data_IF_669979319212
#
_entry.id   IF_669979319212
#
_cell.length_a   1.000
_cell.length_b   1.000
_cell.length_c   1.000
_cell.angle_alpha   90.00
_cell.angle_beta   90.00
_cell.angle_gamma   90.00
#
_symmetry.space_group_name_H-M   'P 1'
#
loop_
_entity.id
_entity.type
_entity.pdbx_description
1 polymer ?
#
# COMPACT_ATOMS: atom_id res chain seq x y z
N UNK A 1 58.67 -15.09 -7.22
CA UNK A 1 58.28 -13.54 -8.02
C UNK A 1 56.49 -13.19 -7.39
N UNK A 2 56.54 -12.53 -7.07
CA UNK A 2 55.46 -12.49 -6.06
C UNK A 2 53.83 -12.89 -6.54
N UNK A 3 53.66 -13.76 -5.84
CA UNK A 3 52.01 -14.70 -5.80
C UNK A 3 50.98 -13.15 -5.47
N UNK A 4 51.44 -12.41 -4.57
CA UNK A 4 50.50 -11.06 -4.34
C UNK A 4 50.30 -10.62 -5.80
N UNK A 5 51.35 -9.91 -6.89
CA UNK A 5 51.29 -9.40 -7.93
C UNK A 5 50.10 -10.18 -8.79
N UNK A 6 50.36 -11.32 -8.95
CA UNK A 6 49.41 -12.30 -9.60
C UNK A 6 48.29 -11.99 -9.79
N UNK A 7 47.60 -12.12 -7.62
CA UNK A 7 46.41 -12.20 -7.12
C UNK A 7 45.87 -10.76 -7.36
N UNK A 8 46.64 -9.50 -7.20
CA UNK A 8 46.18 -8.39 -7.33
C UNK A 8 45.62 -8.32 -8.60
N UNK A 9 46.44 -8.50 -9.86
CA UNK A 9 45.86 -8.89 -11.40
C UNK A 9 44.78 -9.26 -11.71
N UNK A 10 44.49 -10.58 -10.98
CA UNK A 10 43.41 -11.57 -10.95
C UNK A 10 42.30 -10.47 -10.32
N UNK A 11 42.29 -9.91 -9.55
CA UNK A 11 41.08 -9.45 -8.61
C UNK A 11 40.89 -7.97 -9.57
N UNK A 12 41.84 -7.38 -9.84
CA UNK A 12 41.83 -5.96 -10.73
C UNK A 12 40.65 -6.33 -11.85
N UNK A 13 41.03 -7.51 -12.77
CA UNK A 13 40.22 -8.09 -13.85
C UNK A 13 38.74 -8.06 -13.30
N UNK A 14 38.51 -9.16 -11.65
CA UNK A 14 37.28 -9.37 -11.31
C UNK A 14 36.33 -7.90 -11.36
N UNK A 15 37.13 -6.87 -10.55
CA UNK A 15 36.82 -5.69 -10.31
C UNK A 15 36.38 -4.98 -11.83
N UNK A 16 37.11 -5.31 -12.83
CA UNK A 16 36.67 -4.30 -13.73
C UNK A 16 36.09 -5.17 -14.35
N UNK A 17 35.43 -6.36 -14.52
CA UNK A 17 34.38 -7.28 -14.88
C UNK A 17 32.89 -6.78 -14.36
N UNK A 18 33.05 -6.58 -13.12
CA UNK A 18 31.83 -6.33 -12.22
C UNK A 18 31.85 -5.28 -11.65
N UNK A 19 32.53 -4.14 -11.70
CA UNK A 19 31.82 -2.83 -10.90
C UNK A 19 32.48 -2.01 -12.35
N UNK A 20 33.17 -2.11 -13.50
CA UNK A 20 33.58 -1.18 -14.63
C UNK A 20 34.23 -0.59 -13.85
N UNK A 21 35.25 -0.67 -12.71
CA UNK A 21 36.59 0.10 -12.41
C UNK A 21 37.77 -0.22 -13.30
N UNK A 22 38.14 0.35 -13.79
CA UNK A 22 39.75 0.21 -14.34
C UNK A 22 40.78 0.33 -13.93
N UNK A 23 40.95 0.90 -12.50
CA UNK A 23 41.87 0.65 -11.82
C UNK A 23 41.19 0.90 -9.95
N UNK A 24 41.98 -0.19 -9.20
CA UNK A 24 41.81 -0.23 -7.83
C UNK A 24 43.17 0.13 -7.23
N UNK A 25 43.25 0.72 -5.77
CA UNK A 25 44.74 1.13 -5.05
C UNK A 25 45.48 -0.52 -4.51
N UNK A 26 46.44 -0.61 -5.43
CA UNK A 26 47.09 -0.99 -4.37
C UNK A 26 47.28 -1.54 -3.16
N UNK A 27 47.61 -0.29 -2.48
CA UNK A 27 47.70 -0.40 -1.37
C UNK A 27 46.52 -0.52 -0.38
N UNK A 28 45.31 0.38 -1.34
CA UNK A 28 44.41 -0.81 -0.71
C UNK A 28 44.26 -2.52 -0.90
N UNK A 29 43.78 -2.99 -1.87
CA UNK A 29 44.68 -3.69 -1.87
C UNK A 29 45.58 -4.93 -0.88
N UNK A 30 46.77 -3.92 -0.70
CA UNK A 30 47.80 -4.88 0.11
C UNK A 30 46.96 -4.72 1.86
N UNK A 31 46.34 -3.95 1.83
CA UNK A 31 45.77 -3.69 3.28
C UNK A 31 44.54 -4.93 3.32
N UNK A 32 44.15 -5.05 2.96
CA UNK A 32 43.30 -6.10 2.89
C UNK A 32 43.90 -7.71 2.54
N UNK A 33 44.21 -7.73 2.00
CA UNK A 33 45.50 -8.98 1.66
C UNK A 33 46.32 -9.06 2.92
N UNK A 34 47.06 -8.10 3.06
CA UNK A 34 47.53 -8.55 4.87
C UNK A 34 46.76 -8.98 6.00
N UNK A 35 45.30 -8.28 6.11
CA UNK A 35 44.44 -8.13 7.24
C UNK A 35 44.06 -9.96 6.93
N UNK A 36 43.62 -10.60 5.94
CA UNK A 36 43.05 -12.03 5.34
C UNK A 36 44.04 -12.88 6.09
N UNK A 37 45.54 -12.75 5.41
CA UNK A 37 46.44 -13.35 5.72
C UNK A 37 46.84 -13.53 7.21
N UNK A 38 47.03 -12.49 7.92
CA UNK A 38 47.38 -12.27 9.68
C UNK A 38 45.93 -13.15 10.64
N UNK A 39 44.92 -13.05 9.57
CA UNK A 39 43.81 -13.57 10.51
C UNK A 39 43.21 -15.40 10.21
N UNK A 40 44.27 -15.74 9.14
CA UNK A 40 44.09 -17.02 9.16
C UNK A 40 44.91 -17.97 9.63
N UNK A 41 44.90 -18.95 10.43
CA UNK A 41 45.58 -20.03 11.04
C UNK A 41 45.85 -20.73 10.56
N UNK A 42 45.05 -21.50 9.25
CA UNK A 42 45.32 -22.96 8.47
C UNK A 42 45.73 -22.23 6.91
N UNK A 43 47.07 -22.16 6.39
CA UNK A 43 47.43 -22.06 5.68
C UNK A 43 47.37 -22.78 4.57
N UNK A 44 46.52 -23.25 4.05
CA UNK A 44 46.47 -24.87 3.04
C UNK A 44 45.61 -24.78 2.05
N UNK A 45 44.74 -23.30 1.72
CA UNK A 45 43.89 -23.52 0.81
C UNK A 45 43.96 -22.25 0.35
N UNK A 46 45.16 -21.68 -0.49
CA UNK A 46 45.04 -20.44 -0.88
C UNK A 46 43.90 -19.72 -1.79
N UNK A 47 43.51 -20.31 -2.18
CA UNK A 47 41.89 -20.30 -3.11
C UNK A 47 40.80 -20.18 -2.33
N UNK A 48 40.64 -20.39 -1.00
CA UNK A 48 39.41 -19.59 0.52
C UNK A 48 40.25 -18.41 0.70
N UNK A 49 41.43 -17.97 0.71
CA UNK A 49 42.09 -16.58 1.10
C UNK A 49 41.96 -15.73 0.28
N UNK A 50 41.93 -15.86 -1.52
CA UNK A 50 41.55 -15.41 -2.10
C UNK A 50 39.86 -14.38 -2.48
N UNK A 51 39.07 -15.97 -2.28
CA UNK A 51 37.91 -15.28 -2.36
C UNK A 51 37.50 -14.47 -0.74
N UNK A 52 37.95 -14.63 0.13
CA UNK A 52 38.09 -13.85 1.14
C UNK A 52 38.26 -12.29 1.23
N UNK A 53 39.69 -11.92 0.66
CA UNK A 53 40.34 -10.64 -0.24
C UNK A 53 39.33 -10.23 -0.99
N UNK A 54 38.61 -11.05 -2.11
CA UNK A 54 37.52 -10.55 -2.96
C UNK A 54 36.34 -10.28 -2.68
N UNK A 55 35.85 -10.85 -1.53
CA UNK A 55 34.63 -10.45 -0.83
C UNK A 55 35.02 -8.60 0.24
N UNK A 56 35.61 -8.40 0.76
CA UNK A 56 36.74 -7.37 1.61
C UNK A 56 36.26 -6.51 0.23
N UNK A 57 37.09 -6.22 -0.45
CA UNK A 57 37.12 -5.16 -1.64
C UNK A 57 35.90 -5.06 -2.49
N UNK A 58 35.13 -5.98 -2.25
CA UNK A 58 33.75 -5.82 -2.94
C UNK A 58 32.66 -5.01 -2.06
N UNK A 59 32.85 -5.49 -0.77
CA UNK A 59 32.06 -4.49 0.27
C UNK A 59 32.32 -2.88 0.67
N UNK A 60 34.02 -2.81 0.45
CA UNK A 60 34.73 -1.53 0.18
C UNK A 60 33.66 -0.67 -0.89
N UNK A 61 33.82 -0.93 -2.03
CA UNK A 61 33.51 -0.30 -3.69
C UNK A 61 32.11 -0.23 -3.01
N UNK A 62 31.29 -1.45 -2.81
CA UNK A 62 29.87 -0.58 -2.35
C UNK A 62 29.32 0.06 -1.25
N UNK A 63 29.93 0.22 -0.47
CA UNK A 63 29.95 1.12 0.56
C UNK A 63 30.47 2.75 0.21
N UNK A 64 31.82 2.52 -0.32
CA UNK A 64 31.70 3.93 -1.01
C UNK A 64 30.84 4.84 -2.44
N UNK A 65 30.21 3.80 -2.75
CA UNK A 65 29.34 4.39 -3.84
C UNK A 65 28.11 5.07 -2.86
N UNK A 66 27.69 4.94 -1.82
CA UNK A 66 26.56 4.78 -1.17
C UNK A 66 26.98 6.81 -0.71
N UNK A 67 27.99 6.61 0.02
CA UNK A 67 28.23 8.27 0.18
C UNK A 67 28.59 8.94 -0.87
N UNK A 68 29.02 8.76 -1.60
CA UNK A 68 29.07 10.04 -2.89
C UNK A 68 27.46 9.98 -3.38
N UNK A 69 26.40 9.48 -3.18
CA UNK A 69 24.96 9.28 -3.41
C UNK A 69 24.44 10.63 -2.09
N UNK A 70 24.51 9.92 -1.05
CA UNK A 70 24.32 11.11 0.16
C UNK A 70 24.67 12.77 -0.24
N UNK A 71 26.31 12.71 -0.89
CA UNK A 71 26.65 14.16 -1.23
C UNK A 71 25.86 14.53 -1.97
N UNK A 72 25.58 14.29 -2.81
CA UNK A 72 25.25 14.69 -4.26
C UNK A 72 23.85 14.67 -4.18
N UNK A 73 22.56 14.18 -3.09
CA UNK A 73 21.43 14.28 -2.30
C UNK A 73 21.26 15.42 -1.97
N UNK A 74 22.23 15.52 -0.99
CA UNK A 74 22.43 17.27 0.23
C UNK A 74 22.31 18.33 -0.67
N UNK A 75 23.75 18.06 -1.73
CA UNK A 75 23.95 19.52 -3.04
C UNK A 75 22.88 20.07 -3.32
N UNK A 76 21.68 19.08 -3.65
CA UNK A 76 20.49 19.25 -4.43
C UNK A 76 19.14 19.93 -3.60
N UNK A 77 19.53 19.20 -2.72
CA UNK A 77 18.67 19.91 -1.67
C UNK A 77 18.83 21.34 -0.79
N UNK A 78 20.17 21.38 -1.05
CA UNK A 78 20.79 23.25 -0.96
C UNK A 78 20.26 23.89 -1.62
N UNK A 79 20.10 23.37 -2.85
CA UNK A 79 19.79 24.00 -4.38
C UNK A 79 18.32 24.61 -4.76
N UNK A 80 17.29 23.53 -3.82
CA UNK A 80 16.04 23.71 -3.45
C UNK A 80 15.60 24.59 -2.38
N UNK A 81 16.62 24.75 -1.56
CA UNK A 81 16.20 25.65 -0.20
C UNK A 81 15.89 27.22 -0.78
N UNK A 82 17.30 27.65 -2.27
CA UNK A 82 17.38 28.96 -2.15
C UNK A 82 16.14 29.66 -3.30
N UNK A 83 15.31 29.16 -3.17
CA UNK A 83 14.36 29.44 -4.78
C UNK A 83 12.95 29.83 -3.88
N UNK A 84 12.99 30.11 -2.75
CA UNK A 84 11.58 31.25 -1.88
C UNK A 84 11.76 32.50 -2.54
N UNK A 85 11.05 33.22 -3.04
CA UNK A 85 10.63 34.26 -3.23
C UNK A 85 9.55 34.83 -2.06
N UNK A 86 9.78 35.51 -1.07
CA UNK A 86 8.99 36.13 0.19
C UNK A 86 8.90 37.92 -0.25
N UNK A 87 7.56 37.85 -0.98
CA UNK A 87 7.34 39.44 -0.93
C UNK A 87 5.81 40.22 0.26
N UNK A 88 6.85 41.03 1.56
CA UNK A 88 6.02 41.36 2.44
C UNK A 88 6.14 42.94 1.75
N UNK A 89 4.28 43.32 1.98
CA UNK A 89 3.99 44.51 2.02
C UNK A 89 3.27 45.35 2.83
N UNK A 90 3.79 45.96 3.61
CA UNK A 90 2.92 46.93 4.81
C UNK A 90 2.44 48.06 4.30
N UNK A 91 0.98 47.62 3.84
CA UNK A 91 0.13 48.63 3.21
C UNK A 91 -0.15 48.22 1.91
N UNK A 92 -1.48 49.43 1.20
CA UNK A 92 -2.36 48.71 0.01
C UNK A 92 -1.39 48.60 -1.18
N UNK A 93 -1.39 47.30 -1.52
CA UNK A 93 -0.69 46.94 -2.88
C UNK A 93 -1.43 46.78 -4.10
N UNK A 94 -1.65 47.75 -4.88
CA UNK A 94 -2.22 47.55 -6.13
C UNK A 94 -1.25 47.07 -7.72
N UNK A 95 -1.22 45.89 -8.16
CA UNK A 95 -1.45 45.32 -9.06
C UNK A 95 -1.81 46.20 -10.53
N UNK A 96 -1.49 46.48 -11.18
CA UNK A 96 -1.46 46.51 -13.08
C UNK A 96 -1.17 45.86 -13.93
N UNK A 97 -1.65 45.08 -14.56
CA UNK A 97 -1.42 44.37 -15.74
C UNK A 97 -2.10 44.88 -16.86
N UNK A 98 -1.41 45.63 -17.59
CA UNK A 98 -1.91 45.93 -19.28
C UNK A 98 -1.39 44.24 -20.04
N UNK A 99 -2.89 43.50 -20.07
CA UNK A 99 -2.87 42.61 -20.80
C UNK A 99 -2.89 41.07 -19.82
N UNK A 100 -3.37 40.37 -20.27
CA UNK A 100 -3.13 38.98 -19.38
C UNK A 100 -2.44 38.61 -18.78
N UNK A 101 -2.81 38.15 -17.93
CA UNK A 101 -2.02 37.87 -16.41
C UNK A 101 -1.91 36.28 -16.00
N UNK A 102 -1.20 35.77 -16.24
CA UNK A 102 -1.31 34.46 -15.76
C UNK A 102 -0.26 34.17 -14.72
N UNK A 103 -0.88 32.95 -13.82
CA UNK A 103 -0.13 32.75 -12.54
C UNK A 103 0.31 31.48 -12.57
N UNK A 104 1.40 30.67 -12.83
CA UNK A 104 1.60 29.33 -12.50
C UNK A 104 1.77 28.53 -11.34
N UNK A 105 1.46 27.72 -10.65
CA UNK A 105 2.39 27.26 -9.17
C UNK A 105 1.89 25.90 -9.42
N UNK A 106 3.24 25.72 -9.35
CA UNK A 106 3.80 23.86 -8.94
C UNK A 106 3.65 23.48 -7.64
N UNK A 107 3.08 23.91 -7.10
CA UNK A 107 2.33 23.25 -5.39
C UNK A 107 1.36 24.13 -5.28
N UNK A 108 0.56 23.79 -3.95
CA UNK A 108 -0.17 24.19 -3.09
C UNK A 108 -0.30 25.51 -3.12
N UNK A 109 -1.31 26.85 -3.64
CA UNK A 109 -1.62 27.73 -3.66
C UNK A 109 -2.08 28.19 -2.77
N UNK A 110 -2.55 29.21 -1.58
CA UNK A 110 -3.20 29.16 -0.46
C UNK A 110 -3.27 31.20 -0.79
N UNK A 111 -4.87 31.40 -0.61
CA UNK A 111 -4.82 32.82 -0.16
C UNK A 111 -6.05 33.41 0.73
N UNK A 112 -5.11 33.64 1.93
CA UNK A 112 -5.77 34.43 2.57
C UNK A 112 -6.36 35.98 2.77
N UNK A 113 -7.42 35.89 2.57
CA UNK A 113 -7.91 37.57 2.47
C UNK A 113 -8.59 37.96 3.51
N UNK A 114 -8.25 38.89 4.41
CA UNK A 114 -8.85 39.37 5.64
C UNK A 114 -10.22 40.89 5.22
N UNK A 115 -10.75 40.47 4.19
CA UNK A 115 -11.40 41.99 3.78
C UNK A 115 -12.48 41.55 2.62
N UNK A 116 -13.55 42.58 1.95
CA UNK A 116 -14.54 42.66 0.91
C UNK A 116 -13.88 41.69 -0.06
N UNK A 117 -13.79 40.83 -0.57
CA UNK A 117 -13.36 40.58 -2.01
C UNK A 117 -14.90 41.30 -3.44
N UNK A 118 -14.58 42.03 -4.10
CA UNK A 118 -15.45 42.41 -4.97
C UNK A 118 -14.96 41.79 -6.57
N UNK A 119 -15.02 40.34 -6.64
CA UNK A 119 -14.56 40.22 -8.10
C UNK A 119 -16.07 40.10 -8.90
N UNK A 120 -16.24 40.91 -10.21
CA UNK A 120 -17.16 41.20 -11.02
C UNK A 120 -16.72 40.77 -11.81
N UNK A 121 -17.52 39.84 -12.72
CA UNK A 121 -17.86 38.73 -14.02
C UNK A 121 -16.92 37.36 -13.70
N UNK A 122 -18.05 36.12 -14.15
CA UNK A 122 -18.08 34.89 -14.07
C UNK A 122 -17.69 33.81 -13.51
N UNK A 123 -19.34 33.81 -12.09
CA UNK A 123 -18.92 32.81 -10.98
C UNK A 123 -20.00 31.91 -11.58
N UNK A 124 -20.11 31.77 -13.06
CA UNK A 124 -20.79 30.85 -13.96
C UNK A 124 -20.28 29.84 -14.10
N UNK A 125 -19.31 29.12 -13.74
CA UNK A 125 -18.57 27.92 -14.02
C UNK A 125 -18.01 27.41 -12.87
N UNK A 126 -18.13 28.23 -11.77
CA UNK A 126 -17.14 27.58 -10.36
C UNK A 126 -18.63 25.96 -9.61
N UNK A 127 -19.50 25.96 -10.27
CA UNK A 127 -19.85 24.93 -9.76
C UNK A 127 -19.35 23.70 -11.12
N UNK A 128 -18.74 23.92 -11.85
CA UNK A 128 -17.99 22.49 -12.88
C UNK A 128 -16.92 22.93 -12.90
N UNK A 129 -16.35 23.59 -11.59
CA UNK A 129 -14.21 23.40 -11.25
C UNK A 129 -14.32 22.51 -10.01
N UNK A 130 -15.66 22.10 -9.47
CA UNK A 130 -15.04 20.97 -8.15
C UNK A 130 -14.86 20.01 -8.31
N UNK A 131 -13.49 20.19 -8.25
CA UNK A 131 -12.37 18.52 -8.30
C UNK A 131 -12.25 17.88 -9.70
N UNK A 132 -11.78 18.27 -10.30
CA UNK A 132 -10.35 17.78 -11.74
C UNK A 132 -9.60 17.48 -10.61
N UNK A 133 -9.15 17.18 -9.46
CA UNK A 133 -7.92 16.39 -8.79
C UNK A 133 -9.35 14.79 -8.83
N UNK A 134 -9.32 14.47 -9.81
CA UNK A 134 -9.89 13.31 -10.12
C UNK A 134 -8.04 12.38 -9.67
N UNK A 135 -8.06 12.17 -8.81
CA UNK A 135 -6.81 11.04 -8.59
C UNK A 135 -7.89 10.21 -9.86
N UNK A 136 -6.49 9.29 -10.46
CA UNK A 136 -7.38 8.60 -11.55
C UNK A 136 -7.60 7.41 -11.05
N UNK A 137 -9.29 7.23 -10.28
CA UNK A 137 -10.31 6.95 -9.52
C UNK A 137 -10.58 6.13 -11.23
N UNK A 138 -9.99 4.99 -11.65
CA UNK A 138 -10.30 4.21 -12.66
C UNK A 138 -11.40 3.13 -11.98
N UNK A 139 -12.62 4.11 -12.05
CA UNK A 139 -14.08 3.14 -11.83
C UNK A 139 -13.44 1.95 -12.65
N UNK A 140 -13.10 0.59 -12.38
CA UNK A 140 -13.52 -0.62 -13.20
C UNK A 140 -14.79 -0.72 -14.25
N UNK A 141 -14.75 -0.14 -14.98
CA UNK A 141 -15.42 -0.40 -16.24
C UNK A 141 -15.72 -1.89 -16.48
N UNK A 142 -15.85 -2.90 -15.51
CA UNK A 142 -16.06 -4.42 -15.48
C UNK A 142 -17.03 -4.64 -16.69
N UNK A 143 -17.76 -4.04 -18.01
CA UNK A 143 -18.44 -4.26 -18.81
C UNK A 143 -17.57 -3.59 -19.78
N UNK A 144 -16.66 -4.18 -20.13
CA UNK A 144 -15.73 -3.93 -22.07
C UNK A 144 -16.21 -5.08 -22.51
N UNK A 145 -17.18 -6.29 -22.73
CA UNK A 145 -17.63 -6.85 -23.31
C UNK A 145 -19.28 -7.11 -24.15
N UNK A 146 -19.10 -6.10 -25.29
CA UNK A 146 -20.14 -5.52 -25.60
C UNK A 146 -21.09 -6.48 -26.20
N UNK A 147 -21.31 -7.98 -25.59
CA UNK A 147 -22.64 -8.54 -25.85
C UNK A 147 -22.63 -9.69 -24.96
N UNK A 148 -22.10 -9.67 -23.65
CA UNK A 148 -22.47 -10.69 -22.73
C UNK A 148 -23.27 -9.88 -22.00
N UNK A 149 -24.79 -10.23 -21.79
CA UNK A 149 -25.41 -9.27 -20.48
C UNK A 149 -24.92 -10.18 -19.27
N UNK A 150 -24.36 -9.80 -18.88
CA UNK A 150 -23.97 -10.32 -17.41
C UNK A 150 -24.34 -9.04 -16.54
N UNK A 151 -24.60 -9.31 -15.20
CA UNK A 151 -24.99 -8.91 -14.07
C UNK A 151 -23.29 -8.92 -13.13
N UNK A 152 -22.69 -7.60 -12.41
CA UNK A 152 -22.16 -8.18 -11.44
C UNK A 152 -22.59 -8.25 -10.05
N UNK A 153 -22.32 -8.71 -9.20
CA UNK A 153 -22.41 -8.54 -7.36
C UNK A 153 -21.24 -8.68 -6.79
N UNK A 154 -21.05 -7.46 -5.60
CA UNK A 154 -20.27 -7.23 -4.93
C UNK A 154 -20.25 -7.94 -3.51
N UNK A 155 -19.53 -8.82 -2.91
CA UNK A 155 -19.58 -9.76 -1.52
C UNK A 155 -18.11 -8.92 -1.10
N UNK A 156 -18.81 -7.58 0.36
CA UNK A 156 -17.56 -7.03 1.06
C UNK A 156 -17.59 -7.98 2.23
N UNK A 157 -16.20 -8.38 2.42
CA UNK A 157 -15.89 -9.37 3.93
C UNK A 157 -14.74 -9.39 4.63
N UNK A 158 -14.39 -9.34 5.48
CA UNK A 158 -13.26 -9.86 6.19
C UNK A 158 -12.66 -11.01 7.15
N UNK A 159 -14.10 -11.86 6.34
CA UNK A 159 -13.60 -12.66 7.09
C UNK A 159 -13.01 -13.68 5.91
N UNK A 160 -12.21 -15.05 6.77
CA UNK A 160 -12.00 -16.12 5.28
C UNK A 160 -12.98 -17.37 5.39
N UNK A 161 -13.71 -16.81 5.89
CA UNK A 161 -15.34 -18.22 6.05
C UNK A 161 -16.70 -17.46 6.03
N UNK A 162 -17.29 -17.64 5.05
CA UNK A 162 -18.77 -17.02 5.36
C UNK A 162 -19.63 -17.54 4.61
N UNK A 163 -21.19 -17.28 4.36
CA UNK A 163 -22.61 -17.73 3.97
C UNK A 163 -23.03 -16.57 3.47
N UNK A 164 -23.46 -16.81 2.21
CA UNK A 164 -24.29 -16.05 1.72
C UNK A 164 -25.60 -16.28 1.16
N UNK A 165 -26.66 -15.61 0.69
CA UNK A 165 -27.51 -16.45 0.47
C UNK A 165 -27.45 -16.07 -0.89
N UNK A 166 -27.63 -17.03 -1.99
CA UNK A 166 -27.74 -17.00 -3.39
C UNK A 166 -29.01 -16.87 -3.91
N UNK A 167 -29.32 -15.41 -4.45
CA UNK A 167 -30.63 -15.16 -4.64
C UNK A 167 -30.71 -15.70 -6.59
N UNK A 168 -29.55 -16.28 -6.97
CA UNK A 168 -29.48 -16.52 -8.20
C UNK A 168 -29.21 -18.10 -9.05
N UNK A 169 -30.37 -18.55 -8.25
CA UNK A 169 -30.24 -20.10 -8.46
C UNK A 169 -30.27 -20.74 -9.53
N UNK A 170 -30.75 -20.14 -10.78
CA UNK A 170 -30.78 -20.40 -11.87
C UNK A 170 -29.84 -19.65 -12.94
N UNK A 171 -28.92 -19.30 -12.00
CA UNK A 171 -27.78 -18.18 -12.87
C UNK A 171 -26.46 -18.92 -13.03
N UNK A 172 -25.71 -18.91 -13.85
CA UNK A 172 -24.09 -19.08 -14.07
C UNK A 172 -23.21 -18.07 -13.14
N UNK A 173 -22.79 -18.11 -11.96
CA UNK A 173 -21.97 -17.00 -11.17
C UNK A 173 -20.59 -17.39 -11.11
N UNK A 174 -19.68 -16.68 -10.91
CA UNK A 174 -18.16 -16.63 -11.05
C UNK A 174 -17.82 -15.78 -10.45
N UNK A 175 -16.56 -15.86 -9.47
CA UNK A 175 -15.72 -14.91 -9.31
C UNK A 175 -15.01 -14.38 -10.02
N UNK A 176 -15.12 -13.00 -10.32
CA UNK A 176 -14.50 -12.37 -11.06
C UNK A 176 -13.24 -12.23 -11.26
N UNK A 177 -13.42 -11.12 -9.99
CA UNK A 177 -12.08 -10.63 -9.31
C UNK A 177 -12.19 -10.31 -7.94
N UNK A 178 -11.14 -10.11 -7.28
CA UNK A 178 -10.96 -10.24 -6.05
C UNK A 178 -10.12 -8.89 -5.60
N UNK A 179 -10.98 -7.67 -4.94
CA UNK A 179 -9.99 -6.49 -4.67
C UNK A 179 -9.54 -6.60 -3.02
N UNK A 180 -8.54 -6.67 -2.96
CA UNK A 180 -7.72 -6.70 -1.60
C UNK A 180 -6.89 -6.09 -0.90
N UNK A 181 -7.16 -5.72 0.13
CA UNK A 181 -5.38 -4.75 0.85
C UNK A 181 -4.14 -5.13 0.37
N UNK A 182 -3.66 -4.41 -0.25
CA UNK A 182 -1.73 -4.19 -1.10
C UNK A 182 -1.33 -4.83 -0.17
N UNK A 183 -1.81 -5.30 1.84
CA UNK A 183 -0.50 -5.56 2.30
C UNK A 183 -0.54 -7.31 2.23
N UNK A 184 -1.88 -7.72 1.39
CA UNK A 184 -1.80 -9.12 1.44
C UNK A 184 -0.97 -9.59 0.04
N UNK A 185 -0.75 -9.54 -0.74
CA UNK A 185 0.15 -9.44 -1.54
C UNK A 185 1.78 -9.99 -0.77
N UNK A 186 2.42 -9.29 0.51
CA UNK A 186 3.45 -9.76 1.12
C UNK A 186 2.90 -10.74 1.52
N UNK A 187 1.94 -11.37 2.00
CA UNK A 187 1.37 -12.42 2.82
C UNK A 187 1.39 -14.20 1.60
N UNK A 188 0.76 -13.75 0.70
CA UNK A 188 0.51 -14.59 -0.40
C UNK A 188 0.61 -14.53 -1.83
N UNK A 189 1.69 -15.46 -2.73
CA UNK A 189 1.63 -14.76 -3.70
C UNK A 189 0.27 -15.53 -4.57
N UNK A 190 -1.03 -15.93 -4.73
CA UNK A 190 -1.81 -16.36 -5.03
C UNK A 190 -3.00 -16.52 -3.74
N UNK A 191 -4.55 -16.75 -3.74
CA UNK A 191 -5.18 -16.97 -3.19
C UNK A 191 -6.42 -17.59 -3.87
N UNK A 192 -6.67 -18.72 -3.10
CA UNK A 192 -7.44 -19.95 -3.64
C UNK A 192 -9.12 -19.02 -2.67
N UNK A 193 -9.96 -19.67 -3.48
CA UNK A 193 -11.43 -19.06 -3.20
C UNK A 193 -12.04 -20.44 -3.20
N UNK A 194 -12.58 -21.26 -2.04
CA UNK A 194 -13.55 -22.22 -2.46
C UNK A 194 -15.13 -22.09 -1.79
N UNK A 195 -15.45 -22.29 -3.12
CA UNK A 195 -16.96 -22.14 -2.97
C UNK A 195 -17.87 -23.48 -2.95
N UNK A 196 -18.70 -23.84 -1.68
CA UNK A 196 -19.44 -24.65 -1.33
C UNK A 196 -21.17 -24.73 -1.37
N UNK A 197 -21.60 -25.38 -2.34
CA UNK A 197 -23.26 -25.85 -1.71
C UNK A 197 -23.64 -27.05 -0.42
N UNK A 198 -24.49 -26.75 0.06
CA UNK A 198 -24.96 -27.86 0.84
C UNK A 198 -24.98 -29.17 0.70
N UNK A 199 -25.13 -29.04 -0.96
CA UNK A 199 -24.63 -30.76 -1.58
C UNK A 199 -23.42 -31.07 -1.99
N UNK A 200 -22.43 -30.38 -1.27
CA UNK A 200 -20.80 -30.69 -1.36
C UNK A 200 -20.33 -30.45 -2.68
N UNK A 201 -20.64 -29.85 -3.66
CA UNK A 201 -19.70 -29.45 -4.92
C UNK A 201 -19.24 -28.52 -3.88
N UNK A 202 -17.53 -29.03 -4.28
CA UNK A 202 -16.82 -28.18 -3.88
C UNK A 202 -15.91 -27.22 -5.13
N UNK A 203 -16.48 -25.88 -5.44
CA UNK A 203 -15.38 -25.08 -6.26
C UNK A 203 -14.51 -24.55 -6.41
N UNK A 204 -13.04 -24.21 -6.57
CA UNK A 204 -11.64 -23.79 -6.13
C UNK A 204 -11.63 -22.89 -7.75
N UNK A 205 -11.24 -21.39 -6.93
CA UNK A 205 -11.23 -20.60 -7.98
C UNK A 205 -9.14 -20.17 -7.00
N UNK A 206 -8.22 -20.03 -8.02
CA UNK A 206 -7.05 -19.51 -7.55
C UNK A 206 -6.73 -18.12 -8.24
N UNK A 207 -6.57 -17.24 -7.68
CA UNK A 207 -6.40 -15.89 -7.73
C UNK A 207 -5.01 -14.94 -7.83
N UNK A 208 -4.82 -14.07 -8.82
CA UNK A 208 -3.50 -13.79 -8.75
C UNK A 208 -3.66 -12.69 -8.88
N UNK A 209 -2.27 -11.56 -8.22
CA UNK A 209 -2.30 -10.34 -8.78
C UNK A 209 -2.12 -9.81 -10.27
N UNK A 210 -3.51 -8.94 -10.29
CA UNK A 210 -3.39 -8.33 -11.87
C UNK A 210 -2.91 -6.61 -11.71
N UNK A 211 -3.05 -6.18 -10.98
CA UNK A 211 -2.76 -4.43 -10.41
C UNK A 211 -2.90 -4.19 -9.35
N UNK A 212 -1.79 -3.68 -9.02
CA UNK A 212 -0.71 -3.38 -8.13
C UNK A 212 -0.97 -2.13 -7.43
N UNK A 213 -1.65 -1.79 -6.68
CA UNK A 213 -2.07 -0.07 -5.90
C UNK A 213 -1.12 0.13 -4.74
N UNK A 214 -1.32 1.26 -4.39
CA UNK A 214 -0.90 1.49 -2.75
C UNK A 214 -1.63 1.26 -1.73
N UNK A 215 -2.90 0.96 -1.74
CA UNK A 215 -4.04 0.38 -0.77
C UNK A 215 -4.83 -0.37 -1.23
N UNK A 216 -5.16 -0.82 -2.45
CA UNK A 216 -5.65 -2.10 -3.18
C UNK A 216 -5.25 -2.98 -4.14
N UNK A 217 -4.85 -3.94 -4.09
CA UNK A 217 -4.56 -4.62 -5.40
C UNK A 217 -6.12 -4.99 -5.99
N UNK A 218 -5.68 -5.63 -6.89
CA UNK A 218 -6.79 -6.00 -7.98
C UNK A 218 -6.31 -7.22 -8.74
N UNK A 219 -6.75 -8.66 -8.25
CA UNK A 219 -6.53 -9.81 -8.49
C UNK A 219 -7.65 -10.63 -9.47
N UNK A 220 -7.20 -11.62 -10.20
CA UNK A 220 -8.48 -12.13 -11.28
C UNK A 220 -7.75 -13.90 -10.99
N UNK A 221 -8.67 -14.44 -11.35
CA UNK A 221 -8.81 -15.65 -11.94
C UNK A 221 -7.48 -16.36 -12.65
N UNK A 222 -7.18 -17.10 -12.49
CA UNK A 222 -6.07 -17.69 -13.31
C UNK A 222 -7.04 -18.16 -14.79
N UNK A 223 -7.82 -18.99 -14.14
CA UNK A 223 -8.91 -19.97 -15.10
C UNK A 223 -10.38 -18.76 -15.45
N UNK A 224 -10.49 -18.95 -16.69
CA UNK A 224 -11.38 -17.99 -17.22
C UNK A 224 -12.71 -19.03 -17.38
N UNK A 225 -12.75 -20.47 -16.86
CA UNK A 225 -13.73 -21.15 -16.86
C UNK A 225 -15.09 -20.78 -16.27
N UNK A 226 -15.87 -20.53 -17.02
CA UNK A 226 -17.30 -20.51 -16.36
C UNK A 226 -18.30 -21.59 -15.92
N UNK A 227 -17.91 -21.83 -14.31
CA UNK A 227 -18.47 -23.33 -14.05
C UNK A 227 -19.87 -22.63 -13.92
N UNK A 228 -20.69 -23.97 -14.50
CA UNK A 228 -22.41 -23.37 -14.07
C UNK A 228 -22.47 -24.08 -12.56
N UNK A 229 -22.35 -23.00 -11.46
CA UNK A 229 -22.30 -23.42 -10.34
C UNK A 229 -24.41 -23.70 -10.44
N UNK A 230 -24.59 -25.15 -10.72
CA UNK A 230 -25.55 -25.57 -10.10
C UNK A 230 -26.13 -25.67 -9.03
N UNK A 231 -26.29 -24.34 -8.19
CA UNK A 231 -26.15 -24.29 -6.57
C UNK A 231 -27.77 -24.64 -6.26
N UNK A 232 -28.24 -25.93 -5.95
CA UNK A 232 -29.72 -26.00 -5.67
C UNK A 232 -29.61 -25.41 -4.44
N UNK A 233 -28.95 -25.07 -3.64
CA UNK A 233 -29.13 -24.44 -2.22
C UNK A 233 -29.10 -23.32 -2.42
N UNK A 234 -30.10 -22.93 -0.98
CA UNK A 234 -30.12 -21.33 -1.23
C UNK A 234 -29.08 -20.28 -0.54
N UNK A 235 -27.88 -21.25 0.10
CA UNK A 235 -27.24 -20.74 0.51
C UNK A 235 -25.47 -21.41 0.35
N UNK A 236 -24.79 -20.53 0.07
CA UNK A 236 -23.17 -20.96 -0.27
C UNK A 236 -22.52 -20.27 1.10
N UNK A 237 -21.13 -21.46 0.88
CA UNK A 237 -20.30 -21.25 1.67
C UNK A 237 -19.28 -20.85 1.01
N UNK A 238 -18.52 -19.95 1.41
CA UNK A 238 -17.51 -19.17 0.73
C UNK A 238 -15.71 -19.24 1.43
N UNK A 239 -15.17 -20.11 0.99
CA UNK A 239 -13.77 -20.10 2.26
C UNK A 239 -12.25 -19.29 1.05
N UNK A 240 -11.55 -18.87 1.81
CA UNK A 240 -10.50 -17.93 1.45
C UNK A 240 -9.45 -18.29 1.92
N UNK A 241 -8.34 -19.11 1.12
CA UNK A 241 -7.16 -19.57 1.55
C UNK A 241 -5.92 -18.74 0.67
N UNK A 242 -5.06 -19.23 1.67
CA UNK A 242 -3.29 -19.06 0.88
C UNK A 242 -2.61 -19.43 0.27
N UNK A 243 -1.81 -19.39 -0.10
CA UNK A 243 -0.77 -20.67 -1.09
C UNK A 243 -0.33 -22.01 -0.50
N UNK A 244 -0.69 -21.92 1.03
CA UNK A 244 -0.07 -22.77 1.93
C UNK A 244 -1.76 -23.80 2.42
N UNK A 245 -2.83 -23.42 1.13
CA UNK A 245 -3.80 -23.92 1.60
C UNK A 245 -4.52 -23.49 3.33
N UNK A 246 -4.03 -22.86 3.97
CA UNK A 246 -4.50 -22.37 5.21
C UNK A 246 -5.50 -21.59 5.17
N UNK A 247 -6.64 -21.46 5.88
CA UNK A 247 -7.08 -20.03 6.07
C UNK A 247 -6.74 -18.72 5.75
N UNK A 248 -7.10 -17.85 4.95
CA UNK A 248 -6.36 -16.90 4.80
C UNK A 248 -6.22 -15.53 5.84
N UNK A 249 -5.38 -15.23 6.85
CA UNK A 249 -5.77 -14.83 7.79
C UNK A 249 -5.64 -13.49 8.13
N UNK A 250 -6.68 -12.72 8.57
CA UNK A 250 -7.27 -11.41 8.44
C UNK A 250 -6.59 -11.34 10.16
N UNK A 251 -6.22 -11.91 11.06
CA UNK A 251 -5.97 -11.90 12.32
C UNK A 251 -5.72 -10.38 13.03
N UNK A 252 -4.77 -9.49 12.42
CA UNK A 252 -4.29 -7.96 12.27
C UNK A 252 -5.53 -6.94 11.62
N UNK A 253 -6.63 -7.11 11.10
CA UNK A 253 -8.00 -6.34 10.72
C UNK A 253 -9.17 -6.10 12.07
N UNK A 254 -9.01 -6.84 12.38
CA UNK A 254 -9.43 -6.29 13.93
C UNK A 254 -9.14 -6.11 15.28
N UNK A 255 -8.92 -4.62 15.32
CA UNK A 255 -8.11 -3.82 16.56
C UNK A 255 -8.80 -4.06 17.78
N UNK A 256 -7.94 -4.51 18.69
CA UNK A 256 -9.28 -4.04 19.83
C UNK A 256 -8.78 -3.03 20.49
N UNK A 257 -10.29 -2.26 20.94
CA UNK A 257 -10.13 -1.33 21.94
C UNK A 257 -9.73 -1.74 23.26
N UNK A 258 -9.03 -0.78 24.10
CA UNK A 258 -8.08 -1.19 24.78
C UNK A 258 -8.89 0.15 25.83
N UNK A 259 -8.91 1.22 25.39
CA UNK A 259 -9.29 2.25 26.29
C UNK A 259 -10.14 3.32 25.85
N UNK A 260 -11.62 3.92 26.37
CA UNK A 260 -12.13 5.07 25.82
C UNK A 260 -12.41 6.30 26.24
N UNK A 261 -11.50 7.45 26.45
CA UNK A 261 -12.42 8.61 26.96
C UNK A 261 -13.17 9.37 26.33
N UNK A 262 -14.46 10.14 27.61
CA UNK A 262 -15.23 10.89 26.48
C UNK A 262 -14.68 12.30 26.56
N UNK A 263 -14.37 13.08 25.49
CA UNK A 263 -14.01 14.14 25.43
C UNK A 263 -14.76 15.25 24.06
N UNK A 264 -15.39 16.05 24.64
CA UNK A 264 -16.13 17.32 23.96
C UNK A 264 -16.43 16.68 22.53
N UNK A 265 -17.79 15.92 22.68
CA UNK A 265 -18.24 15.30 21.64
C UNK A 265 -17.63 14.17 20.70
N UNK A 266 -16.55 13.69 21.44
CA UNK A 266 -15.79 12.52 20.72
C UNK A 266 -15.70 11.43 21.54
N UNK A 267 -15.46 10.58 21.21
CA UNK A 267 -14.50 9.28 22.01
C UNK A 267 -13.34 9.49 21.78
N UNK A 268 -11.84 9.62 22.07
CA UNK A 268 -10.89 9.33 22.39
C UNK A 268 -10.38 7.70 23.01
N UNK A 269 -10.09 6.83 21.87
CA UNK A 269 -10.59 5.63 21.60
C UNK A 269 -8.63 4.90 21.75
N UNK A 270 -8.11 4.42 22.70
CA UNK A 270 -6.74 3.99 22.68
C UNK A 270 -7.02 1.93 21.66
N UNK A 271 -6.26 2.21 21.11
CA UNK A 271 -6.33 0.73 19.81
C UNK A 271 -4.85 0.21 20.55
N UNK A 272 -5.18 -1.34 20.08
CA UNK A 272 -3.85 -2.14 20.29
C UNK A 272 -3.08 -1.86 19.39
N UNK A 273 -3.25 -1.37 17.59
CA UNK A 273 -2.46 -1.63 16.73
C UNK A 273 -2.92 0.10 16.08
N UNK A 274 -2.46 1.22 16.30
CA UNK A 274 -3.06 2.46 15.80
C UNK A 274 -2.42 2.99 14.62
N UNK A 275 -1.32 2.18 14.11
CA UNK A 275 -0.61 2.51 12.84
C UNK A 275 -1.58 1.93 11.06
N UNK A 276 -2.79 1.26 11.72
CA UNK A 276 -3.77 0.43 11.27
C UNK A 276 -4.81 1.56 10.73
N UNK A 277 -4.34 2.92 11.20
CA UNK A 277 -5.70 4.15 11.00
C UNK A 277 -5.21 5.25 10.84
N UNK A 278 -5.85 5.71 9.85
CA UNK A 278 -5.46 6.98 9.60
C UNK A 278 -6.40 8.44 9.47
N UNK A 279 -6.17 9.64 9.66
CA UNK A 279 -7.12 10.32 9.44
C UNK A 279 -8.32 10.47 8.44
N UNK A 280 -9.31 10.33 8.59
CA UNK A 280 -10.56 10.27 7.53
C UNK A 280 -10.74 8.72 7.46
N UNK A 281 -10.32 8.13 7.50
CA UNK A 281 -10.90 6.87 7.68
C UNK A 281 -11.65 6.09 8.04
N UNK A 282 -12.96 5.50 7.73
CA UNK A 282 -13.96 4.86 7.62
C UNK A 282 -13.62 3.64 8.38
N UNK A 283 -14.43 3.59 9.54
CA UNK A 283 -14.24 2.65 10.65
C UNK A 283 -15.39 2.05 10.90
N UNK A 284 -15.25 0.80 11.04
CA UNK A 284 -16.46 0.21 11.74
C UNK A 284 -16.45 -0.50 13.09
N UNK A 285 -17.40 -0.14 14.21
CA UNK A 285 -16.89 -0.52 15.25
C UNK A 285 -18.14 -2.04 15.78
N UNK A 286 -17.67 -2.98 16.54
CA UNK A 286 -18.43 -4.25 16.50
C UNK A 286 -17.71 -4.22 18.46
N UNK A 287 -19.81 -4.03 18.67
CA UNK A 287 -19.81 -3.97 19.97
C UNK A 287 -20.12 -5.56 20.89
N UNK A 288 -19.82 -6.09 21.51
CA UNK A 288 -19.52 -7.29 22.49
C UNK A 288 -21.29 -8.02 22.08
N UNK A 289 -22.34 -6.72 21.71
CA UNK A 289 -23.43 -7.73 21.49
C UNK A 289 -23.87 -7.91 19.87
N UNK A 290 -22.21 -7.67 19.14
CA UNK A 290 -22.76 -7.65 17.51
C UNK A 290 -23.52 -6.31 16.58
N UNK A 291 -23.55 -5.54 17.82
CA UNK A 291 -24.35 -4.70 16.92
C UNK A 291 -23.39 -4.02 16.32
N UNK A 292 -23.00 -3.19 15.37
CA UNK A 292 -22.01 -2.18 14.62
C UNK A 292 -22.66 -1.26 14.14
N UNK A 293 -21.17 -0.11 14.17
CA UNK A 293 -21.58 1.26 14.08
C UNK A 293 -20.74 1.71 13.01
N UNK A 294 -20.71 2.40 11.67
CA UNK A 294 -20.01 3.25 10.96
C UNK A 294 -19.82 4.47 11.78
N UNK A 295 -18.40 4.45 11.46
CA UNK A 295 -17.70 6.13 12.15
C UNK A 295 -16.65 6.56 11.12
N UNK A 296 -16.07 7.75 10.98
CA UNK A 296 -14.68 8.43 10.36
C UNK A 296 -13.79 8.71 11.44
N UNK A 297 -12.51 8.80 11.45
CA UNK A 297 -11.38 9.13 12.77
C UNK A 297 -11.21 10.48 12.07
N UNK A 298 -11.53 11.24 13.22
CA UNK A 298 -11.42 12.71 13.25
C UNK A 298 -10.02 13.03 13.04
N UNK A 299 -9.46 12.54 14.19
CA UNK A 299 -7.86 12.92 14.75
C UNK A 299 -7.08 11.67 15.20
N UNK A 300 -6.05 11.57 15.19
CA UNK A 300 -4.79 10.55 15.97
C UNK A 300 -3.97 11.08 16.95
N UNK A 301 -3.34 10.84 17.86
CA UNK A 301 -2.62 11.33 18.41
C UNK A 301 -1.21 10.43 18.51
N UNK A 302 0.00 10.95 18.80
CA UNK A 302 1.18 9.92 19.27
C UNK A 302 0.78 9.41 20.19
N UNK A 303 -0.12 9.33 20.82
CA UNK A 303 -0.05 8.48 22.38
C UNK A 303 -1.04 6.49 21.51
N UNK A 304 -1.22 6.52 20.32
CA UNK A 304 -1.91 5.31 19.79
C UNK A 304 -3.30 6.06 19.90
N UNK A 305 -3.96 6.62 19.89
CA UNK A 305 -5.57 6.93 20.36
C UNK A 305 -5.95 7.52 18.93
N UNK A 306 -6.83 7.23 18.66
CA UNK A 306 -7.70 7.57 17.69
C UNK A 306 -9.45 8.16 18.30
N UNK A 307 -9.45 9.51 17.44
CA UNK A 307 -10.97 10.42 17.81
C UNK A 307 -11.68 9.69 17.07
N UNK A 308 -13.02 9.58 17.32
CA UNK A 308 -14.37 9.44 16.41
C UNK A 308 -15.62 10.43 17.10
N UNK A 309 -16.81 10.98 16.57
CA UNK A 309 -17.99 11.71 16.78
C UNK A 309 -18.83 10.79 17.68
N UNK A 310 -19.23 10.84 18.81
CA UNK A 310 -20.20 10.48 19.69
C UNK A 310 -21.74 10.62 19.16
N UNK A 311 -21.89 9.33 18.50
CA UNK A 311 -23.21 9.00 17.84
C UNK A 311 -24.20 8.37 18.54
N UNK A 312 -24.35 8.82 19.45
CA UNK A 312 -25.93 8.54 20.19
C UNK A 312 -24.69 6.67 21.00
N UNK A 313 -23.68 6.31 20.87
CA UNK A 313 -23.71 5.35 21.66
C UNK A 313 -23.11 5.75 23.54
N UNK A 314 -23.49 4.68 23.83
CA UNK A 314 -22.72 4.95 25.69
C UNK A 314 -21.35 4.28 25.37
N UNK A 315 -20.48 5.25 26.61
CA UNK A 315 -19.42 4.32 26.32
C UNK A 315 -19.45 3.50 27.40
N UNK A 316 -19.87 2.44 27.63
CA UNK A 316 -20.03 1.18 28.60
C UNK A 316 -20.52 0.13 27.29
N UNK A 317 -20.95 0.63 26.20
CA UNK A 317 -21.37 -0.67 25.11
C UNK A 317 -20.24 -1.25 24.37
N UNK A 318 -19.13 -0.21 24.60
CA UNK A 318 -17.54 -0.27 24.28
C UNK A 318 -16.76 -1.22 24.59
N UNK A 319 -17.04 -2.20 26.23
CA UNK A 319 -16.01 -3.21 26.41
C UNK A 319 -15.98 -4.13 26.09
N UNK A 320 -15.16 -4.68 25.44
CA UNK A 320 -14.94 -5.58 24.85
C UNK A 320 -14.99 -5.67 23.03
N UNK A 321 -15.04 -4.47 23.04
CA UNK A 321 -15.40 -4.00 21.50
C UNK A 321 -13.98 -3.89 20.57
N UNK A 322 -14.50 -4.20 19.37
CA UNK A 322 -13.20 -4.21 18.12
C UNK A 322 -13.77 -3.03 17.21
N UNK A 323 -12.52 -2.81 17.10
CA UNK A 323 -12.31 -1.92 15.47
C UNK A 323 -11.61 -2.26 14.16
N UNK A 324 -12.23 -1.63 13.31
CA UNK A 324 -11.67 -2.64 12.11
C UNK A 324 -11.81 -0.88 10.92
N UNK A 325 -10.70 -0.98 10.20
CA UNK A 325 -10.57 -0.37 9.41
C UNK A 325 -11.06 -0.26 7.95
N UNK A 326 -12.60 -0.15 7.02
CA UNK A 326 -12.59 -0.29 6.26
C UNK A 326 -12.19 -0.36 4.85
N UNK A 327 -11.33 0.76 4.95
CA UNK A 327 -9.92 0.94 3.87
C UNK A 327 -9.19 -0.64 3.87
N UNK A 328 -9.64 -1.90 4.61
CA UNK A 328 -8.79 -2.63 4.23
C UNK A 328 -9.61 -4.09 4.35
N UNK A 329 -11.25 -3.61 4.10
CA UNK A 329 -11.95 -4.57 3.62
C UNK A 329 -12.33 -5.22 2.36
N UNK A 330 -11.99 -6.81 2.32
CA UNK A 330 -12.00 -7.33 0.95
C UNK A 330 -12.88 -7.35 0.03
N UNK A 331 -12.96 -7.27 -1.42
CA UNK A 331 -14.34 -7.04 -2.29
C UNK A 331 -14.27 -8.54 -3.06
N UNK A 332 -15.11 -9.10 -3.04
CA UNK A 332 -15.42 -10.31 -4.13
C UNK A 332 -16.41 -10.07 -5.00
N UNK A 333 -15.67 -9.84 -6.56
CA UNK A 333 -16.68 -9.36 -7.44
C UNK A 333 -17.51 -10.86 -8.13
N UNK A 334 -18.56 -11.35 -8.02
CA UNK A 334 -19.09 -12.25 -8.63
C UNK A 334 -19.80 -11.52 -10.20
N UNK A 335 -19.20 -12.15 -11.32
CA UNK A 335 -20.35 -11.82 -12.64
C UNK A 335 -21.26 -13.36 -12.38
N UNK A 336 -22.31 -12.85 -13.20
CA UNK A 336 -24.24 -13.89 -13.34
C UNK A 336 -24.45 -13.66 -14.57
N UNK A 337 -24.44 -15.08 -15.40
CA UNK A 337 -25.21 -15.00 -16.36
C UNK A 337 -26.75 -15.65 -16.51
N UNK A 338 -27.41 -15.13 -17.33
CA UNK A 338 -28.58 -16.13 -17.52
C UNK A 338 -28.25 -17.36 -17.53
N UNK A 339 -29.17 -18.59 -17.43
CA UNK A 339 -28.47 -19.88 -17.77
C UNK A 339 -28.96 -20.60 -19.36
#
# INVERSE_FOLDING_TARGET
MNNDKKLYDICLKMIKDKHQLNEYSIDKFNTFYFQVFNNSSDTDNINDLNKTVLKKINEDIIFNKDDNIQNKIIELQNIRSSMNANINANGNGNINTNGNGNINANGNGNINANGNSNGNEIFNDIDNMRISSSANIKYMKFDKLANNIGRSFIINTMKSTFFINNKYINHKIYPSHLCIPSIIKNITPYIIIGIMDEQQSNLTYTFIPEIIGPIWDIWKPVNNNYINLNIGSSQLKINLYDHTNNYLEFKNYYIDILEILEINNSYKIKVSNPDFFNINDKVKIIFNNNITIDNTIINKDKENNIYIYINNIKIEEFIQSKIYNLNHQLSIIFNIFPV
#
